data_IF_078316480380
#
_entry.id   IF_078316480380
#
_cell.length_a   1.000
_cell.length_b   1.000
_cell.length_c   1.000
_cell.angle_alpha   90.00
_cell.angle_beta   90.00
_cell.angle_gamma   90.00
#
_symmetry.space_group_name_H-M   'P 1'
#
loop_
_entity.id
_entity.type
_entity.pdbx_description
1 polymer ?
#
# COMPACT_ATOMS: atom_id res chain seq x y z
N UNK A 1 -13.16 2.30 11.15
CA UNK A 1 -12.05 2.28 10.26
C UNK A 1 -11.77 1.06 9.69
N UNK A 2 -10.81 1.34 8.78
CA UNK A 2 -10.05 0.11 7.75
C UNK A 2 -8.43 0.82 7.56
N UNK A 3 -7.85 -0.50 8.07
CA UNK A 3 -6.15 -0.78 8.26
C UNK A 3 -6.19 -1.74 6.83
N UNK A 4 -4.78 -1.04 6.15
CA UNK A 4 -4.13 -1.71 5.15
C UNK A 4 -2.72 -1.82 5.24
N UNK A 5 -1.90 -2.87 5.25
CA UNK A 5 -1.25 -2.96 5.22
C UNK A 5 -0.02 -3.82 4.31
N UNK A 6 1.41 -3.22 3.76
CA UNK A 6 1.67 -4.36 2.97
C UNK A 6 3.24 -4.50 3.65
N UNK A 7 3.79 -5.83 2.88
CA UNK A 7 5.36 -6.22 3.32
C UNK A 7 6.05 -5.53 2.36
N UNK A 8 5.31 -4.98 1.39
CA UNK A 8 6.80 -3.95 0.52
C UNK A 8 7.78 -2.98 1.07
N UNK A 9 8.03 -2.67 0.69
CA UNK A 9 8.70 -2.49 -0.12
C UNK A 9 10.05 -3.82 -0.03
N UNK A 10 9.86 -4.49 -0.78
CA UNK A 10 10.94 -5.82 -1.27
C UNK A 10 12.48 -5.46 -2.08
N UNK A 11 11.92 -4.21 -2.20
CA UNK A 11 13.61 -3.65 -3.23
C UNK A 11 13.99 -2.46 -2.38
N UNK A 12 15.49 -2.06 -2.63
CA UNK A 12 16.02 -1.02 -1.67
C UNK A 12 15.09 0.35 -2.55
N UNK A 13 15.10 1.15 -1.40
CA UNK A 13 13.90 2.57 -0.92
C UNK A 13 14.90 3.24 0.32
N UNK A 14 14.86 4.81 -0.18
CA UNK A 14 14.87 5.06 0.84
C UNK A 14 16.65 5.89 0.87
N UNK A 15 16.79 5.97 -0.75
CA UNK A 15 18.45 5.78 -1.37
C UNK A 15 18.27 7.81 -1.52
N UNK A 16 19.88 7.95 -1.02
CA UNK A 16 20.16 9.30 -2.11
C UNK A 16 20.78 8.71 -3.72
N UNK A 17 20.31 9.55 -4.62
CA UNK A 17 20.69 9.46 -6.00
C UNK A 17 22.13 8.87 -6.03
N UNK A 18 22.31 8.26 -6.55
CA UNK A 18 23.82 7.42 -6.73
C UNK A 18 25.00 8.49 -7.61
N UNK A 19 25.73 8.93 -6.81
CA UNK A 19 26.78 9.83 -7.90
C UNK A 19 27.62 9.47 -8.60
N UNK A 20 27.30 7.91 -8.87
CA UNK A 20 28.54 7.70 -10.36
C UNK A 20 27.13 7.27 -11.29
N UNK A 21 27.71 6.94 -12.84
CA UNK A 21 26.62 6.33 -13.55
C UNK A 21 27.73 4.91 -13.86
N UNK A 22 26.96 4.14 -14.04
CA UNK A 22 27.44 2.29 -14.69
C UNK A 22 26.78 2.76 -15.99
N UNK A 23 27.83 1.51 -17.05
CA UNK A 23 27.62 1.12 -18.29
C UNK A 23 26.14 0.78 -18.69
N UNK A 24 25.29 1.00 -18.82
CA UNK A 24 23.76 1.24 -19.75
C UNK A 24 24.12 -0.33 -20.59
N UNK A 25 23.72 -1.49 -20.11
CA UNK A 25 23.41 -3.17 -20.80
C UNK A 25 23.12 -3.01 -22.11
N UNK A 26 23.53 -2.93 -22.73
CA UNK A 26 23.32 -3.48 -23.98
C UNK A 26 22.08 -3.92 -24.60
N UNK A 27 21.38 -4.39 -23.96
CA UNK A 27 19.89 -5.01 -23.47
C UNK A 27 18.86 -4.07 -23.08
N UNK A 28 19.23 -2.80 -22.60
CA UNK A 28 18.37 -2.35 -22.34
C UNK A 28 18.50 -0.46 -22.95
N UNK A 29 17.52 -0.10 -23.58
CA UNK A 29 17.31 1.15 -23.79
C UNK A 29 17.15 2.13 -22.57
N UNK A 30 17.37 2.61 -22.10
CA UNK A 30 17.33 3.46 -21.09
C UNK A 30 16.41 4.60 -20.93
N UNK A 31 16.96 5.61 -22.23
CA UNK A 31 15.92 6.75 -23.18
C UNK A 31 14.39 6.40 -23.00
N UNK A 32 14.11 5.45 -23.77
CA UNK A 32 12.67 5.04 -23.90
C UNK A 32 12.72 4.37 -22.41
N UNK A 33 12.92 3.59 -21.35
CA UNK A 33 12.53 3.23 -20.29
C UNK A 33 12.64 4.37 -19.40
N UNK A 34 13.08 5.86 -19.48
CA UNK A 34 13.22 6.75 -18.97
C UNK A 34 11.65 7.67 -19.32
N UNK A 35 11.60 7.62 -19.97
CA UNK A 35 10.37 8.42 -21.04
C UNK A 35 10.27 9.81 -20.93
N UNK A 36 8.82 10.37 -20.14
CA UNK A 36 8.97 11.77 -19.94
C UNK A 36 9.39 12.16 -18.71
N UNK A 37 10.18 11.61 -18.19
CA UNK A 37 10.96 11.64 -16.95
C UNK A 37 12.32 12.23 -16.98
N UNK A 38 13.26 12.78 -16.35
CA UNK A 38 14.10 13.49 -16.17
C UNK A 38 14.95 12.33 -16.27
N UNK A 39 15.84 12.44 -17.58
CA UNK A 39 17.10 11.64 -17.67
C UNK A 39 18.13 11.60 -16.88
N UNK A 40 17.44 10.67 -16.06
CA UNK A 40 19.13 10.87 -15.12
C UNK A 40 20.20 10.05 -15.42
N UNK A 41 21.98 9.79 -14.97
CA UNK A 41 22.66 8.87 -15.50
C UNK A 41 21.99 7.71 -15.20
N UNK A 42 22.32 6.53 -16.20
CA UNK A 42 21.85 5.10 -15.57
C UNK A 42 22.81 4.75 -14.32
N UNK A 43 22.23 4.22 -13.70
CA UNK A 43 22.89 3.39 -12.65
C UNK A 43 22.44 1.78 -12.05
N UNK A 44 22.79 0.93 -11.88
CA UNK A 44 22.41 -0.46 -11.72
C UNK A 44 21.16 -0.52 -10.83
N UNK A 45 21.04 0.69 -10.17
CA UNK A 45 20.68 0.53 -8.32
C UNK A 45 18.65 1.00 -9.03
N UNK A 46 18.62 0.93 -10.58
CA UNK A 46 17.60 2.13 -10.63
C UNK A 46 16.67 1.00 -10.90
N UNK A 47 17.52 -0.36 -11.99
CA UNK A 47 16.72 -1.03 -12.86
C UNK A 47 17.45 -2.37 -12.69
N UNK A 48 16.42 -3.72 -13.00
CA UNK A 48 15.84 -3.68 -13.20
C UNK A 48 14.21 -3.97 -12.96
N UNK A 49 14.74 -3.22 -11.77
CA UNK A 49 13.53 -3.76 -10.25
C UNK A 49 12.93 -2.95 -9.73
N UNK A 50 13.81 -2.57 -8.96
CA UNK A 50 14.15 -1.15 -7.80
C UNK A 50 13.89 0.32 -8.28
N UNK A 51 13.13 0.68 -9.72
CA UNK A 51 12.47 1.63 -10.09
C UNK A 51 11.46 2.14 -9.53
N UNK A 52 11.03 1.51 -9.01
CA UNK A 52 9.55 1.47 -7.95
C UNK A 52 9.61 2.43 -6.77
N UNK A 53 10.96 2.42 -6.10
CA UNK A 53 11.27 2.98 -5.21
C UNK A 53 12.16 4.70 -5.15
N UNK A 54 11.84 5.03 -6.70
CA UNK A 54 12.56 6.42 -7.55
C UNK A 54 11.65 7.18 -7.70
N UNK A 55 11.40 8.15 -7.72
CA UNK A 55 10.12 9.31 -7.71
C UNK A 55 9.93 9.45 -9.39
N UNK A 56 11.47 9.66 -10.26
CA UNK A 56 11.49 9.53 -11.25
C UNK A 56 10.62 8.31 -12.08
N UNK A 57 10.58 7.43 -11.74
CA UNK A 57 10.24 6.32 -12.53
C UNK A 57 9.04 5.32 -11.63
N UNK A 58 9.05 5.29 -10.42
CA UNK A 58 7.87 5.07 -9.38
C UNK A 58 7.57 5.88 -8.07
N UNK A 59 6.49 5.10 -7.70
CA UNK A 59 5.72 5.86 -6.42
C UNK A 59 5.74 5.07 -4.96
N UNK A 60 7.20 4.55 -4.79
CA UNK A 60 7.01 3.67 -4.05
C UNK A 60 6.45 2.83 -3.46
N UNK A 61 6.12 2.19 -2.67
CA UNK A 61 5.67 0.90 -1.96
C UNK A 61 4.15 1.27 -1.84
N UNK A 62 3.87 2.36 -1.84
CA UNK A 62 2.46 2.68 -1.65
C UNK A 62 1.68 2.52 -3.14
N UNK A 63 2.35 3.40 -3.92
CA UNK A 63 1.77 3.45 -5.11
C UNK A 63 1.48 1.83 -5.95
N UNK A 64 2.74 0.94 -6.03
CA UNK A 64 3.20 0.49 -6.24
C UNK A 64 1.70 -1.38 -5.70
N UNK A 65 1.71 -0.61 -4.36
CA UNK A 65 0.87 -2.16 -3.47
C UNK A 65 -0.62 -1.43 -3.70
N UNK A 66 -0.62 -0.34 -3.36
CA UNK A 66 -2.22 0.19 -2.42
C UNK A 66 -3.22 0.01 -3.30
N UNK A 67 -3.05 -0.15 -5.05
CA UNK A 67 -3.83 -0.23 -6.03
C UNK A 67 -4.59 -1.74 -5.49
N UNK A 68 -3.56 -2.31 -5.45
CA UNK A 68 -3.92 -3.74 -5.12
C UNK A 68 -4.71 -4.13 -3.94
N UNK A 69 -4.16 -3.50 -2.68
CA UNK A 69 -4.79 -3.32 -1.63
C UNK A 69 -6.33 -2.61 -1.28
N UNK A 70 -6.12 -0.84 -1.60
CA UNK A 70 -7.04 -0.29 -1.51
C UNK A 70 -8.05 -0.32 -2.30
N UNK A 71 -8.24 -1.34 -2.76
CA UNK A 71 -9.34 -1.47 -4.29
C UNK A 71 -10.87 -2.26 -3.25
N UNK A 72 -10.30 -3.23 -2.84
CA UNK A 72 -11.33 -3.96 -2.05
C UNK A 72 -12.18 -2.46 -1.35
N UNK A 73 -11.27 -1.98 -0.24
CA UNK A 73 -12.08 -0.73 0.58
C UNK A 73 -12.55 0.05 -0.54
N UNK A 74 -12.27 0.12 -0.84
CA UNK A 74 -12.48 1.59 -2.28
C UNK A 74 -14.20 1.35 -3.30
N UNK A 75 -13.77 -0.37 -3.44
CA UNK A 75 -15.24 -0.99 -4.13
C UNK A 75 -16.58 -1.01 -2.84
N UNK A 76 -15.78 -1.67 -1.64
CA UNK A 76 -16.68 -1.72 -0.53
C UNK A 76 -17.62 -0.64 0.23
N UNK A 77 -16.72 0.12 0.59
CA UNK A 77 -16.83 1.25 1.06
C UNK A 77 -17.43 2.76 0.19
N UNK A 78 -17.51 2.66 -1.43
CA UNK A 78 -17.90 3.46 -2.41
C UNK A 78 -16.96 4.49 -1.87
N UNK A 79 -15.67 4.30 -1.64
CA UNK A 79 -14.82 5.69 -1.57
C UNK A 79 -14.64 6.50 -2.71
N UNK A 80 -15.01 7.70 -2.73
CA UNK A 80 -14.52 8.80 -3.86
C UNK A 80 -12.80 9.49 -3.22
N UNK A 81 -12.65 10.66 -3.01
CA UNK A 81 -11.57 11.08 -2.93
C UNK A 81 -11.91 11.56 -1.10
N UNK A 82 -10.60 11.38 -0.25
CA UNK A 82 -10.28 11.47 1.03
C UNK A 82 -10.62 13.04 1.26
N UNK A 83 -10.76 13.96 2.24
CA UNK A 83 -11.01 15.06 2.28
C UNK A 83 -9.87 15.44 3.13
N UNK A 84 -9.39 14.63 4.18
CA UNK A 84 -8.12 14.87 4.64
C UNK A 84 -7.20 13.90 4.86
N UNK A 85 -5.85 14.45 4.50
CA UNK A 85 -4.71 13.10 4.53
C UNK A 85 -3.57 13.62 5.42
N UNK A 86 -3.13 12.55 6.27
CA UNK A 86 -2.02 12.45 7.41
C UNK A 86 -1.18 11.76 6.73
N UNK A 87 0.23 12.00 6.50
CA UNK A 87 1.13 11.05 6.74
C UNK A 87 2.65 11.44 7.66
N UNK A 88 2.93 9.98 7.89
CA UNK A 88 4.48 10.05 8.72
C UNK A 88 5.36 9.50 7.80
N UNK A 89 6.91 9.46 7.76
CA UNK A 89 7.48 8.24 7.56
C UNK A 89 9.08 8.40 7.72
N UNK A 90 9.87 7.45 7.57
CA UNK A 90 11.24 7.67 7.66
C UNK A 90 11.33 8.63 6.75
N UNK A 91 12.76 8.96 7.44
CA UNK A 91 13.69 10.15 5.84
C UNK A 91 12.91 10.34 5.07
N UNK A 92 12.53 11.51 4.56
CA UNK A 92 11.79 11.86 3.26
C UNK A 92 13.15 12.73 2.26
N UNK A 93 13.76 11.44 1.57
CA UNK A 93 14.53 12.02 0.01
C UNK A 93 13.88 12.87 -0.99
N UNK A 94 14.31 13.64 -1.88
CA UNK A 94 14.30 13.87 -3.27
C UNK A 94 14.05 12.92 -4.05
N UNK A 95 14.82 12.23 -4.45
CA UNK A 95 15.52 10.97 -5.13
C UNK A 95 14.44 9.77 -4.89
N UNK A 96 14.13 9.35 -3.68
CA UNK A 96 13.90 8.17 -3.65
C UNK A 96 12.82 8.10 -2.37
N UNK A 97 11.13 6.96 -2.53
CA UNK A 97 10.66 7.23 -1.70
C UNK A 97 11.31 6.57 -0.02
N UNK A 98 10.26 6.75 0.95
CA UNK A 98 10.61 6.61 2.19
C UNK A 98 10.50 4.97 2.63
N UNK A 99 11.94 4.39 3.33
CA UNK A 99 11.62 2.96 3.79
C UNK A 99 10.45 2.37 4.42
N UNK A 100 10.10 3.29 5.13
CA UNK A 100 8.34 3.07 5.78
C UNK A 100 7.56 4.30 5.83
N UNK A 101 6.77 4.32 5.82
CA UNK A 101 5.39 4.94 5.73
C UNK A 101 4.07 4.71 6.24
N UNK A 102 3.44 5.35 7.34
CA UNK A 102 2.09 5.72 7.57
C UNK A 102 1.20 6.78 7.15
N UNK A 103 0.43 6.39 6.51
CA UNK A 103 -1.18 7.69 5.73
C UNK A 103 -1.84 7.27 6.92
N UNK A 104 -2.51 8.09 7.03
CA UNK A 104 -4.16 8.28 7.80
C UNK A 104 -5.19 8.74 6.37
N UNK A 105 -6.08 8.71 6.22
CA UNK A 105 -7.13 8.76 5.40
C UNK A 105 -8.08 9.05 5.89
N UNK A 106 -9.28 9.84 5.74
CA UNK A 106 -9.84 10.33 5.98
C UNK A 106 -11.67 10.81 4.72
N UNK A 107 -11.94 9.99 4.80
CA UNK A 107 -13.03 9.78 3.24
C UNK A 107 -14.39 10.75 3.75
N UNK A 108 -14.97 11.00 3.48
CA UNK A 108 -16.43 11.99 4.47
C UNK A 108 -17.08 11.17 4.04
N UNK A 109 -18.52 11.17 4.75
CA UNK A 109 -19.90 10.33 4.91
C UNK A 109 -20.65 10.65 2.94
N UNK A 110 -20.98 9.31 2.85
CA UNK A 110 -21.33 9.04 1.40
C UNK A 110 -22.56 8.48 1.36
N UNK A 111 -23.65 8.46 0.46
CA UNK A 111 -25.26 7.80 -0.18
C UNK A 111 -25.07 6.38 0.68
N UNK A 112 -25.93 6.26 1.37
CA UNK A 112 -26.51 4.93 2.07
C UNK A 112 -26.91 3.89 1.20
N UNK A 113 -26.51 2.55 1.59
CA UNK A 113 -27.52 1.52 0.38
C UNK A 113 -28.12 1.09 1.11
N UNK A 114 -29.12 0.13 0.52
CA UNK A 114 -30.08 -0.23 0.95
C UNK A 114 -30.39 -0.76 2.48
N UNK A 115 -29.52 -1.48 3.21
CA UNK A 115 -29.05 -1.97 4.26
C UNK A 115 -27.86 -1.95 5.32
N UNK A 116 -27.03 -0.88 4.35
CA UNK A 116 -25.78 -0.33 5.11
C UNK A 116 -25.53 1.52 5.08
N UNK A 117 -25.52 1.96 6.46
CA UNK A 117 -24.91 3.23 6.07
C UNK A 117 -23.32 3.60 6.19
N UNK A 118 -22.98 4.68 4.57
CA UNK A 118 -21.51 4.85 4.83
C UNK A 118 -21.21 6.06 5.56
N UNK A 119 -21.31 6.14 6.83
CA UNK A 119 -20.20 7.59 7.48
C UNK A 119 -19.44 7.55 7.24
N UNK A 120 -18.93 8.60 7.24
CA UNK A 120 -17.28 9.01 7.38
C UNK A 120 -16.55 7.71 7.80
N UNK A 121 -15.01 7.50 7.43
CA UNK A 121 -14.36 6.31 7.37
C UNK A 121 -13.28 6.81 7.87
N UNK A 122 -12.36 6.35 8.52
CA UNK A 122 -10.78 6.90 8.22
C UNK A 122 -9.92 5.08 7.94
N UNK A 123 -9.27 5.67 6.81
CA UNK A 123 -8.64 4.45 6.54
C UNK A 123 -7.04 4.47 6.36
N UNK A 124 -6.27 3.83 7.09
CA UNK A 124 -4.78 3.68 7.19
C UNK A 124 -4.30 2.87 6.21
N UNK A 125 -2.94 3.32 6.04
CA UNK A 125 -1.99 2.64 5.03
C UNK A 125 -0.96 2.12 5.78
N UNK A 126 -0.30 1.31 5.79
CA UNK A 126 1.42 1.04 6.50
C UNK A 126 1.99 0.25 5.34
N UNK A 127 3.21 0.44 5.36
CA UNK A 127 4.24 -0.04 4.61
C UNK A 127 5.56 0.04 5.59
N UNK A 128 6.32 -0.93 4.56
CA UNK A 128 8.07 -1.17 5.11
C UNK A 128 7.89 -1.45 6.50
N UNK A 129 7.65 -2.59 6.75
CA UNK A 129 7.69 -3.27 8.13
C UNK A 129 6.46 -2.73 9.07
N UNK A 130 5.98 -1.73 8.93
CA UNK A 130 4.60 -0.75 9.84
C UNK A 130 3.52 -1.96 9.67
N UNK A 131 2.76 -2.49 10.87
CA UNK A 131 1.65 -3.01 10.71
C UNK A 131 1.02 -2.52 11.91
N UNK A 132 -0.46 -2.48 11.38
CA UNK A 132 -1.44 -2.67 12.54
C UNK A 132 -1.63 -3.50 13.40
N UNK A 133 -2.17 -3.04 14.67
CA UNK A 133 -2.23 -3.86 15.53
C UNK A 133 -2.78 -4.89 15.55
N UNK A 134 -2.27 -6.11 16.21
CA UNK A 134 -3.03 -7.60 16.08
C UNK A 134 -4.74 -7.23 16.54
N UNK A 135 -6.19 -7.74 15.73
CA UNK A 135 -7.20 -7.39 16.33
C UNK A 135 -7.72 -8.15 17.56
N UNK A 136 -7.96 -7.68 18.46
CA UNK A 136 -8.37 -9.16 19.89
C UNK A 136 -8.79 -10.03 19.35
N UNK A 137 -8.53 -11.07 19.96
CA UNK A 137 -9.42 -12.45 19.58
C UNK A 137 -8.75 -13.02 18.12
N UNK A 138 -7.30 -12.24 17.30
CA UNK A 138 -6.80 -13.13 16.39
C UNK A 138 -6.12 -14.05 16.59
N UNK A 139 -6.74 -15.62 15.83
CA UNK A 139 -5.72 -16.24 16.18
C UNK A 139 -4.21 -16.47 16.31
N UNK A 140 -3.75 -17.32 17.88
CA UNK A 140 -2.46 -17.62 18.22
C UNK A 140 -1.58 -18.38 17.26
N UNK A 141 -0.50 -18.02 16.89
CA UNK A 141 0.13 -18.56 15.74
C UNK A 141 0.17 -18.37 14.32
N UNK A 142 -1.36 -17.76 13.87
CA UNK A 142 -1.43 -17.34 12.83
C UNK A 142 -0.81 -15.83 12.05
N UNK A 143 -0.39 -15.83 11.03
CA UNK A 143 -0.14 -14.76 10.42
C UNK A 143 -0.74 -13.47 10.40
N UNK A 144 -0.63 -12.74 10.70
CA UNK A 144 -1.58 -11.36 10.34
C UNK A 144 -1.21 -11.03 8.53
N UNK A 145 -0.09 -10.68 8.16
CA UNK A 145 -0.21 -10.53 6.82
C UNK A 145 -0.87 -11.89 5.85
N UNK A 146 -1.33 -11.75 5.35
CA UNK A 146 -2.03 -12.56 4.22
C UNK A 146 -0.94 -13.10 2.98
N UNK A 147 -1.17 -14.19 1.90
CA UNK A 147 -0.68 -14.35 0.60
C UNK A 147 -0.47 -13.05 -0.24
N UNK A 148 0.73 -13.19 -0.89
CA UNK A 148 0.16 -11.92 -1.75
C UNK A 148 1.01 -10.44 -1.07
N UNK A 149 1.66 -10.78 0.07
CA UNK A 149 1.71 -9.60 1.00
C UNK A 149 1.36 -7.98 1.31
N UNK A 150 -0.27 -8.25 1.19
CA UNK A 150 -1.00 -7.66 1.16
C UNK A 150 -2.16 -7.64 2.31
N UNK A 151 -2.72 -6.94 3.16
CA UNK A 151 -3.55 -7.00 4.52
C UNK A 151 -4.76 -6.00 4.31
N UNK A 152 -5.64 -6.40 4.09
CA UNK A 152 -6.82 -5.32 5.09
C UNK A 152 -7.74 -5.56 6.29
N UNK A 153 -8.14 -4.53 6.77
CA UNK A 153 -8.90 -5.22 8.25
C UNK A 153 -9.85 -4.04 8.01
N UNK A 154 -11.15 -4.63 7.77
CA UNK A 154 -12.51 -3.93 8.22
C UNK A 154 -12.83 -3.92 9.43
N UNK A 155 -12.83 -3.19 10.84
CA UNK A 155 -13.58 -2.80 11.58
C UNK A 155 -14.79 -2.57 12.06
N UNK A 156 -15.69 -3.64 12.31
CA UNK A 156 -17.26 -3.83 11.86
C UNK A 156 -17.54 -4.06 14.52
N UNK A 157 -18.57 -2.85 14.04
CA UNK A 157 -19.15 -3.31 15.48
C UNK A 157 -19.57 -4.53 16.15
N UNK A 158 -19.52 -5.97 15.28
CA UNK A 158 -20.11 -6.71 14.71
C UNK A 158 -19.05 -7.94 14.69
N UNK A 159 -18.19 -8.12 14.94
CA UNK A 159 -17.22 -8.46 13.73
C UNK A 159 -15.90 -7.83 12.68
N UNK A 160 -15.08 -8.11 12.72
CA UNK A 160 -14.03 -7.76 12.03
C UNK A 160 -13.40 -8.32 10.97
N UNK A 161 -13.45 -7.76 9.84
CA UNK A 161 -13.70 -8.97 8.40
C UNK A 161 -11.97 -8.40 7.98
N UNK A 162 -10.99 -9.72 7.82
CA UNK A 162 -9.96 -9.73 7.80
C UNK A 162 -9.68 -10.14 6.17
N UNK A 163 -8.80 -9.61 5.26
CA UNK A 163 -8.88 -10.14 3.92
C UNK A 163 -6.94 -9.58 3.60
N UNK A 164 -6.15 -10.86 2.64
CA UNK A 164 -5.11 -10.21 2.39
C UNK A 164 -4.73 -9.66 0.72
N UNK A 165 -3.79 -9.78 -0.16
CA UNK A 165 -3.94 -8.66 -1.15
C UNK A 165 -4.66 -9.50 -2.37
N UNK A 166 -5.36 -8.43 -3.40
CA UNK A 166 -6.67 -8.44 -4.11
C UNK A 166 -7.84 -9.53 -3.13
N UNK A 167 -8.20 -8.87 -2.14
CA UNK A 167 -8.87 -9.72 -1.65
C UNK A 167 -9.38 -11.00 -0.82
N UNK A 168 -8.23 -11.49 -1.36
CA UNK A 168 -8.03 -12.97 -1.61
C UNK A 168 -7.94 -13.68 0.22
N UNK A 169 -8.75 -14.63 0.63
CA UNK A 169 -8.72 -15.83 1.54
C UNK A 169 -9.46 -14.65 2.62
N UNK A 170 -10.85 -14.05 2.24
CA UNK A 170 -11.33 -13.52 3.43
C UNK A 170 -11.84 -14.03 4.40
N UNK A 171 -11.88 -13.64 5.04
CA UNK A 171 -12.24 -14.44 6.92
C UNK A 171 -12.91 -13.34 7.60
N UNK A 172 -14.10 -13.88 8.78
CA UNK A 172 -14.59 -13.23 9.47
C UNK A 172 -13.45 -13.65 10.90
N UNK A 173 -13.10 -12.34 12.07
CA UNK A 173 -12.79 -13.24 13.38
C UNK A 173 -13.25 -14.20 13.93
N UNK A 174 -14.41 -14.10 14.05
CA UNK A 174 -14.94 -14.77 15.34
C UNK A 174 -15.42 -16.08 13.95
N UNK A 175 -14.90 -15.95 13.16
CA UNK A 175 -14.99 -17.83 12.35
C UNK A 175 -16.66 -18.02 11.54
N UNK A 176 -17.54 -16.74 12.04
CA UNK A 176 -18.69 -17.09 11.20
C UNK A 176 -18.56 -16.88 9.61
N UNK A 177 -19.35 -17.54 8.75
CA UNK A 177 -19.25 -17.24 7.36
C UNK A 177 -20.53 -16.81 6.85
N UNK A 178 -20.86 -16.06 6.04
CA UNK A 178 -21.55 -15.04 5.66
C UNK A 178 -22.13 -16.00 4.40
N UNK A 179 -23.97 -16.05 4.79
CA UNK A 179 -24.47 -16.37 3.60
C UNK A 179 -24.73 -15.47 2.76
N UNK A 180 -24.44 -15.51 1.52
CA UNK A 180 -24.61 -15.11 0.49
C UNK A 180 -26.16 -14.82 -0.17
#
# INVERSE_FOLDING_TARGET
>A
KVECATDRPIWPQGLNAPEKADRIPNTLNWDLFTGPAKLNPYNNVYHPWNWRGWWDYGTGALGDMACHILHQPFRALKLGYPTKVEGSSTLLLSACAPQAQHVKMIFPARDNMPKVALPEVEVHWYDGGMMPERPKGFPEGKQLMGPGGGLTIFHGTKDTLICGCYGEQPFLLSGRVPNA
#
